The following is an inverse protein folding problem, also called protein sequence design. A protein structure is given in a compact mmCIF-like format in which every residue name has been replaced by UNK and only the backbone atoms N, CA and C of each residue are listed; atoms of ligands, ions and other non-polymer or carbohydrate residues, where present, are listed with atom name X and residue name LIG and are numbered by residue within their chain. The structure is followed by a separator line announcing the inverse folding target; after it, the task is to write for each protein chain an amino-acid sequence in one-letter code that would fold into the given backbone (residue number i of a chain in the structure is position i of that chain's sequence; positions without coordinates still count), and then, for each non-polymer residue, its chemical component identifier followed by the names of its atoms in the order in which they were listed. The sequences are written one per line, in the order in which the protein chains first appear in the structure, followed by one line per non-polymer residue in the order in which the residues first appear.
data_IF_165065889995
#
_entry.id   IF_165065889995
#
_cell.length_a   1.000
_cell.length_b   1.000
_cell.length_c   1.000
_cell.angle_alpha   90.00
_cell.angle_beta   90.00
_cell.angle_gamma   90.00
#
_symmetry.space_group_name_H-M   'P 1'
#
loop_
_entity.id
_entity.type
_entity.pdbx_description
1 polymer ?
#
# COMPACT_ATOMS: atom_id res chain seq x y z
N UNK A 1 14.08 9.94 32.85
CA UNK A 1 14.29 10.37 31.36
C UNK A 1 12.62 10.54 30.75
N UNK A 2 12.44 11.92 30.71
CA UNK A 2 10.92 12.41 31.11
C UNK A 2 9.94 12.35 29.62
N UNK A 3 9.07 11.79 29.80
CA UNK A 3 8.05 11.31 28.73
C UNK A 3 7.70 12.62 28.21
N UNK A 4 8.15 13.85 28.58
CA UNK A 4 8.31 15.74 27.85
C UNK A 4 9.43 15.46 26.87
N UNK A 5 10.76 14.47 26.65
CA UNK A 5 12.06 14.95 25.86
C UNK A 5 11.23 14.11 24.75
N UNK A 6 10.27 12.60 24.98
CA UNK A 6 9.67 11.88 23.93
C UNK A 6 9.10 12.78 22.87
N UNK A 7 7.85 13.23 23.90
CA UNK A 7 6.43 14.24 23.12
C UNK A 7 7.05 15.60 22.00
N UNK A 8 8.33 16.24 22.85
CA UNK A 8 8.43 17.30 22.13
C UNK A 8 9.32 16.59 20.90
N UNK A 9 10.26 15.47 20.88
CA UNK A 9 10.61 14.52 19.13
C UNK A 9 9.18 14.45 19.10
N UNK A 10 8.08 14.61 19.01
CA UNK A 10 6.88 13.80 18.44
C UNK A 10 6.54 14.61 17.09
N UNK A 11 6.70 15.76 16.54
CA UNK A 11 6.09 16.75 15.29
C UNK A 11 7.84 16.14 14.39
N UNK A 12 9.01 16.24 15.05
CA UNK A 12 10.15 16.29 14.50
C UNK A 12 9.96 15.10 13.76
N UNK A 13 9.71 13.85 14.41
CA UNK A 13 9.32 12.39 14.04
C UNK A 13 8.62 12.14 12.70
N UNK A 14 6.99 13.03 13.34
CA UNK A 14 5.94 13.17 12.31
C UNK A 14 6.26 13.66 10.94
N UNK A 15 6.81 14.56 11.09
CA UNK A 15 7.40 15.65 9.72
C UNK A 15 8.52 14.79 8.92
N UNK A 16 9.75 14.45 9.93
CA UNK A 16 10.38 13.15 9.42
C UNK A 16 9.94 11.96 8.71
N UNK A 17 8.80 11.76 9.06
CA UNK A 17 7.90 10.53 8.69
C UNK A 17 6.86 10.76 7.36
N UNK A 18 6.42 12.03 7.28
CA UNK A 18 5.53 12.54 6.55
C UNK A 18 6.52 12.72 5.68
N UNK A 19 7.80 13.71 5.87
CA UNK A 19 8.98 13.95 4.51
C UNK A 19 9.11 12.12 3.69
N UNK A 20 9.42 11.44 4.39
CA UNK A 20 9.68 10.15 4.19
C UNK A 20 9.04 9.11 3.04
N UNK A 21 7.62 9.52 3.88
CA UNK A 21 6.80 8.39 2.99
C UNK A 21 6.54 9.78 1.95
N UNK A 22 6.66 11.16 1.94
CA UNK A 22 6.50 11.69 0.36
C UNK A 22 8.03 11.61 -0.31
N UNK A 23 8.86 11.47 0.24
CA UNK A 23 10.03 11.10 -0.48
C UNK A 23 10.28 9.58 -0.86
N UNK A 24 9.19 8.53 -0.38
CA UNK A 24 9.17 7.29 -0.26
C UNK A 24 8.98 6.88 -2.12
N UNK A 25 9.82 7.75 -2.72
CA UNK A 25 9.78 7.02 -4.37
C UNK A 25 10.24 5.67 -4.37
N UNK A 26 10.44 5.06 -3.71
CA UNK A 26 10.51 3.46 -3.47
C UNK A 26 9.49 3.04 -3.71
N UNK A 27 8.82 3.56 -2.69
CA UNK A 27 7.00 3.14 -2.22
C UNK A 27 6.12 2.77 -3.72
N UNK A 28 5.84 4.19 -3.72
CA UNK A 28 5.24 4.69 -4.95
C UNK A 28 5.40 3.70 -6.50
N UNK A 29 7.07 4.20 -6.64
CA UNK A 29 7.65 2.95 -7.47
C UNK A 29 7.43 1.77 -7.61
N UNK A 30 7.11 1.34 -6.72
CA UNK A 30 7.39 -0.82 -6.37
C UNK A 30 5.92 -0.69 -6.74
N UNK A 31 4.87 0.03 -6.21
CA UNK A 31 3.43 -0.23 -6.75
C UNK A 31 3.07 0.05 -8.19
N UNK A 32 3.48 1.12 -8.53
CA UNK A 32 3.39 1.50 -10.21
C UNK A 32 4.05 0.96 -11.07
N UNK A 33 5.02 0.50 -10.77
CA UNK A 33 5.87 -0.62 -11.41
C UNK A 33 5.26 -2.19 -11.73
N UNK A 34 4.65 -2.34 -10.35
CA UNK A 34 3.74 -3.68 -10.12
C UNK A 34 2.45 -3.65 -10.69
N UNK A 35 1.82 -2.09 -11.15
CA UNK A 35 0.73 -2.03 -11.79
C UNK A 35 1.03 -2.25 -13.03
N UNK A 36 1.97 -1.85 -13.46
CA UNK A 36 2.86 -1.35 -15.15
C UNK A 36 2.74 -2.84 -15.45
N UNK A 37 3.51 -3.62 -14.74
CA UNK A 37 3.68 -4.86 -15.07
C UNK A 37 2.36 -5.94 -15.57
N UNK A 38 0.98 -5.55 -14.01
CA UNK A 38 0.38 -6.34 -14.36
C UNK A 38 -0.59 -6.08 -15.65
N UNK A 39 -0.30 -4.43 -16.02
CA UNK A 39 -1.04 -4.24 -17.14
C UNK A 39 -0.56 -4.82 -18.45
N UNK A 40 0.83 -4.75 -18.36
CA UNK A 40 1.46 -5.83 -19.33
C UNK A 40 0.68 -7.00 -19.47
N UNK A 41 0.58 -7.60 -18.58
CA UNK A 41 0.33 -9.15 -18.32
C UNK A 41 -1.53 -9.47 -19.05
N UNK A 42 -1.95 -8.20 -18.56
CA UNK A 42 -3.58 -8.24 -18.58
C UNK A 42 -3.67 -7.95 -20.47
N UNK A 43 -2.96 -7.47 -21.09
CA UNK A 43 -3.20 -6.81 -22.47
C UNK A 43 -2.36 -8.54 -23.60
N UNK A 44 -1.19 -8.85 -22.71
CA UNK A 44 -0.72 -10.16 -23.19
C UNK A 44 -1.76 -11.11 -22.96
N UNK A 45 -2.35 -11.65 -22.28
CA UNK A 45 -3.31 -12.24 -22.13
C UNK A 45 -4.83 -11.95 -23.01
N UNK A 46 -4.94 -10.76 -23.54
CA UNK A 46 -6.11 -10.11 -24.44
C UNK A 46 -5.56 -10.89 -25.97
N UNK A 47 -4.11 -10.77 -26.17
CA UNK A 47 -4.25 -10.59 -27.56
C UNK A 47 -3.11 -12.39 -27.87
N UNK A 48 -2.49 -12.89 -27.35
CA UNK A 48 -2.05 -14.32 -27.29
C UNK A 48 -2.36 -15.17 -27.68
N UNK A 49 -2.42 -16.39 -28.60
CA UNK A 49 -2.45 -18.00 -28.08
C UNK A 49 -1.64 -18.44 -28.12
N UNK A 50 -1.28 -19.88 -27.59
CA UNK A 50 -0.67 -20.17 -26.10
C UNK A 50 0.87 -20.48 -27.01
N UNK A 51 2.23 -20.31 -26.37
CA UNK A 51 3.36 -20.23 -26.72
C UNK A 51 4.24 -19.81 -25.42
N UNK A 52 5.49 -19.16 -26.13
CA UNK A 52 6.59 -18.81 -25.38
C UNK A 52 6.27 -17.59 -24.74
N UNK A 53 5.20 -16.81 -24.99
CA UNK A 53 5.13 -15.23 -24.12
C UNK A 53 4.44 -15.83 -22.78
N UNK A 54 4.33 -17.11 -22.78
CA UNK A 54 3.79 -17.65 -21.02
C UNK A 54 4.43 -17.55 -20.70
N UNK A 55 5.54 -17.95 -20.54
CA UNK A 55 6.64 -17.75 -19.38
C UNK A 55 7.43 -16.04 -19.18
N UNK A 56 7.13 -14.59 -19.86
CA UNK A 56 7.25 -13.46 -20.55
C UNK A 56 5.96 -13.20 -19.06
N UNK A 57 4.82 -13.80 -18.68
CA UNK A 57 3.51 -13.80 -18.42
C UNK A 57 4.30 -14.03 -16.75
N UNK A 58 4.51 -15.15 -16.79
CA UNK A 58 4.82 -15.73 -15.15
C UNK A 58 6.12 -15.23 -14.74
N UNK A 59 6.98 -14.37 -15.49
CA UNK A 59 8.00 -13.80 -15.21
C UNK A 59 7.20 -12.09 -14.70
N UNK A 60 6.76 -12.05 -15.78
CA UNK A 60 5.81 -10.64 -14.66
C UNK A 60 5.08 -10.50 -14.03
N UNK A 61 4.05 -11.92 -13.56
CA UNK A 61 3.15 -12.13 -11.89
C UNK A 61 4.23 -12.13 -10.95
N UNK A 62 5.58 -12.77 -11.18
CA UNK A 62 6.43 -12.62 -9.77
C UNK A 62 6.58 -11.63 -9.59
N UNK A 63 7.62 -10.68 -10.44
CA UNK A 63 7.61 -9.67 -10.49
C UNK A 63 6.60 -8.56 -9.54
N UNK A 64 5.80 -8.62 -9.99
CA UNK A 64 4.34 -7.94 -9.45
C UNK A 64 4.71 -8.17 -8.05
N UNK A 65 4.14 -8.94 -7.76
CA UNK A 65 4.36 -9.83 -6.43
C UNK A 65 5.47 -9.15 -5.61
N UNK A 66 6.42 -9.76 -6.27
CA UNK A 66 7.64 -9.13 -5.13
C UNK A 66 7.48 -7.89 -5.22
N UNK A 67 7.54 -6.73 -5.97
CA UNK A 67 6.84 -5.34 -5.77
C UNK A 67 6.04 -5.25 -4.91
N UNK A 68 5.00 -5.35 -5.22
CA UNK A 68 3.86 -5.64 -3.95
C UNK A 68 3.57 -5.64 -2.65
N UNK A 69 4.60 -6.84 -2.29
CA UNK A 69 5.25 -7.13 -1.05
C UNK A 69 6.33 -6.24 -0.05
N UNK A 70 6.95 -6.00 -1.31
CA UNK A 70 7.93 -4.98 -0.96
C UNK A 70 7.47 -3.84 -0.45
N UNK A 71 6.35 -3.16 -1.59
CA UNK A 71 5.38 -2.34 -0.86
C UNK A 71 4.76 -2.04 0.65
N UNK A 72 4.32 -3.31 0.46
CA UNK A 72 3.40 -3.79 1.75
C UNK A 72 4.25 -3.71 3.23
N UNK A 73 5.42 -4.39 3.12
CA UNK A 73 6.57 -4.47 4.03
C UNK A 73 6.90 -3.03 4.39
N UNK A 74 7.02 -1.79 3.39
CA UNK A 74 7.05 -0.75 3.70
C UNK A 74 6.57 0.06 4.21
N UNK A 75 5.22 0.01 3.78
CA UNK A 75 4.06 0.44 4.49
C UNK A 75 3.42 0.31 5.67
N UNK A 76 3.86 -1.00 6.06
CA UNK A 76 3.74 -1.16 7.02
C UNK A 76 4.74 -1.12 8.23
N UNK A 77 5.71 -0.60 8.17
CA UNK A 77 6.98 0.02 8.80
C UNK A 77 6.54 0.77 9.14
N UNK A 78 6.52 1.79 8.26
CA UNK A 78 6.15 3.42 8.18
C UNK A 78 4.49 3.73 8.99
N UNK A 79 3.65 2.78 8.61
CA UNK A 79 2.16 2.99 9.97
C UNK A 79 3.16 2.47 11.48
N UNK A 80 3.78 1.69 11.56
CA UNK A 80 4.31 0.68 13.14
C UNK A 80 4.68 2.31 14.10
N UNK A 81 6.29 2.97 12.81
CA UNK A 81 6.63 4.38 13.49
C UNK A 81 5.38 5.29 14.30
N UNK A 82 4.48 5.71 12.51
CA UNK A 82 3.03 6.76 13.03
C UNK A 82 2.86 6.22 14.35
N UNK A 83 2.53 5.04 14.68
CA UNK A 83 1.78 4.71 15.61
C UNK A 83 2.35 4.72 16.78
N UNK A 84 3.47 4.42 16.74
CA UNK A 84 4.52 4.77 18.37
C UNK A 84 4.62 6.22 18.47
N UNK A 85 4.50 6.85 17.10
CA UNK A 85 4.93 8.84 17.52
C UNK A 85 3.43 9.14 18.15
N UNK A 86 2.24 8.61 17.38
CA UNK A 86 0.94 9.11 17.90
C UNK A 86 0.24 8.64 19.43
N UNK A 87 0.94 7.21 19.46
CA UNK A 87 1.08 7.22 21.08
C UNK A 87 1.45 7.73 21.88
N UNK A 88 2.94 8.64 21.56
CA UNK A 88 3.41 9.05 22.82
C UNK A 88 3.07 10.88 22.63
N UNK A 89 2.15 10.78 21.27
CA UNK A 89 1.65 12.03 21.25
C UNK A 89 0.33 12.42 22.71
N UNK A 90 -0.44 11.45 22.10
CA UNK A 90 -1.59 10.88 23.36
C UNK A 90 -1.29 11.13 24.61
N UNK A 91 -0.36 10.83 25.12
CA UNK A 91 0.31 10.19 26.12
C UNK A 91 0.22 11.98 26.77
N UNK A 92 0.95 12.78 25.70
CA UNK A 92 1.70 13.75 25.75
C UNK A 92 -0.07 14.88 26.62
N UNK A 93 -0.89 14.79 25.21
CA UNK A 93 -1.68 15.80 25.55
C UNK A 93 -2.65 15.19 26.71
N UNK A 94 -2.47 13.71 27.15
CA UNK A 94 -3.29 13.92 28.17
C UNK A 94 -2.59 14.33 29.42
N UNK A 95 -1.38 14.35 29.65
CA UNK A 95 -0.91 14.44 30.62
C UNK A 95 -0.66 16.58 30.75
N UNK A 96 -0.52 16.93 29.63
CA UNK A 96 -0.09 18.57 29.72
C UNK A 96 -1.66 19.40 29.13
N UNK A 97 -2.79 18.54 29.42
CA UNK A 97 -4.05 19.04 29.54
C UNK A 97 -4.65 19.72 27.98
N UNK A 98 -4.01 19.74 27.34
CA UNK A 98 -5.05 19.63 25.70
C UNK A 98 -5.88 18.97 25.40
N UNK A 99 -6.07 17.81 25.90
CA UNK A 99 -6.85 16.27 25.38
C UNK A 99 -8.51 17.07 25.46
N UNK A 100 -9.26 18.19 25.49
CA UNK A 100 -10.40 18.11 25.36
C UNK A 100 -10.65 19.78 23.99
N UNK A 101 -9.21 20.29 23.90
CA UNK A 101 -9.30 21.31 23.18
C UNK A 101 -9.02 21.17 21.56
N UNK A 102 -9.68 21.76 21.13
CA UNK A 102 -10.60 21.76 19.60
C UNK A 102 -9.58 21.11 18.64
N UNK A 103 -7.79 21.71 18.73
CA UNK A 103 -7.08 21.18 18.07
C UNK A 103 -6.24 19.99 18.33
N UNK A 104 -6.54 19.12 19.27
CA UNK A 104 -6.31 17.71 19.77
C UNK A 104 -7.73 17.28 19.35
N UNK A 105 -8.72 17.41 19.31
CA UNK A 105 -9.96 16.55 18.48
C UNK A 105 -9.60 16.72 16.90
N UNK A 106 -9.24 17.74 16.63
CA UNK A 106 -8.53 17.01 14.63
C UNK A 106 -7.79 16.53 13.99
N UNK A 107 -6.53 16.82 15.16
CA UNK A 107 -5.36 16.06 15.37
C UNK A 107 -5.68 14.71 15.61
N UNK A 108 -6.78 14.36 16.22
CA UNK A 108 -7.43 12.90 16.56
C UNK A 108 -7.81 12.43 15.33
N UNK A 109 -8.37 13.21 14.57
CA UNK A 109 -9.44 13.08 13.08
C UNK A 109 -8.19 12.71 12.24
N UNK A 110 -7.16 13.45 11.92
CA UNK A 110 -6.47 13.41 10.83
C UNK A 110 -5.20 11.62 11.36
N UNK A 111 -5.15 12.02 12.53
CA UNK A 111 -4.20 10.52 13.35
C UNK A 111 -5.30 9.16 12.78
N UNK A 112 -6.70 9.18 13.05
CA UNK A 112 -7.46 8.10 12.58
C UNK A 112 -7.47 8.23 11.30
N UNK A 113 -7.54 8.90 10.21
CA UNK A 113 -7.42 9.06 8.88
C UNK A 113 -6.57 8.13 8.01
N UNK A 114 -4.91 8.34 8.70
CA UNK A 114 -3.65 8.60 8.09
C UNK A 114 -4.04 6.78 8.75
N UNK A 115 -4.39 6.29 9.81
CA UNK A 115 -4.20 5.24 9.81
C UNK A 115 -5.10 3.80 9.14
N UNK A 116 -6.66 4.72 8.97
CA UNK A 116 -7.57 4.15 8.31
C UNK A 116 -6.74 4.12 6.53
N UNK A 117 -6.28 5.25 6.21
CA UNK A 117 -5.81 4.54 5.08
C UNK A 117 -4.67 3.94 4.89
N UNK A 118 -3.77 3.68 6.00
CA UNK A 118 -2.64 3.09 5.72
C UNK A 118 -2.72 1.43 5.85
N UNK A 119 -4.56 1.13 6.55
CA UNK A 119 -4.80 -0.14 6.53
C UNK A 119 -5.53 -0.19 4.96
N UNK A 120 -6.32 0.71 4.70
CA UNK A 120 -6.46 0.40 3.17
C UNK A 120 -6.00 -0.20 1.94
N UNK A 121 -4.69 0.53 1.96
CA UNK A 121 -3.53 0.19 1.81
C UNK A 121 -2.73 -1.01 1.58
N UNK A 122 -2.66 -1.46 2.80
CA UNK A 122 -1.87 -2.25 2.97
C UNK A 122 -2.81 -4.15 2.34
N UNK A 123 -4.18 -3.43 2.65
CA UNK A 123 -5.30 -4.67 1.99
C UNK A 123 -5.18 -4.79 0.82
N UNK A 124 -5.41 -4.03 0.21
CA UNK A 124 -4.97 -3.73 -1.27
C UNK A 124 -3.69 -4.17 -1.76
N UNK A 125 -2.77 -4.15 -1.07
CA UNK A 125 -1.51 -4.41 -1.83
C UNK A 125 -1.63 -5.75 -1.45
N UNK A 126 -1.76 -6.78 -0.70
CA UNK A 126 -2.09 -7.96 -0.39
C UNK A 126 -3.05 -8.72 -1.41
N UNK A 127 -4.04 -7.85 -1.38
CA UNK A 127 -5.25 -8.41 -2.62
C UNK A 127 -4.72 -8.44 -3.40
N UNK A 128 -3.98 -7.57 -4.15
CA UNK A 128 -3.23 -7.27 -5.42
C UNK A 128 -2.35 -8.47 -5.82
N UNK A 129 -1.06 -8.57 -4.84
CA UNK A 129 -0.54 -9.98 -4.43
C UNK A 129 -1.13 -11.07 -4.50
N UNK A 130 -2.24 -11.28 -3.84
CA UNK A 130 -3.26 -12.64 -4.01
C UNK A 130 -3.41 -12.97 -5.47
N UNK A 131 -4.08 -12.11 -5.76
CA UNK A 131 -4.85 -12.50 -7.21
C UNK A 131 -4.03 -12.27 -8.28
N UNK A 132 -2.21 -11.81 -8.05
CA UNK A 132 -1.75 -11.63 -9.62
C UNK A 132 -1.07 -13.16 -8.78
N UNK A 133 -0.30 -13.82 -7.97
CA UNK A 133 -0.31 -14.88 -7.42
C UNK A 133 -1.35 -16.38 -8.25
N UNK A 134 -2.40 -15.95 -8.03
CA UNK A 134 -3.67 -16.92 -8.31
C UNK A 134 -3.82 -16.84 -10.01
N UNK A 135 -3.47 -15.90 -10.47
CA UNK A 135 -3.75 -15.75 -12.24
C UNK A 135 -2.54 -16.06 -12.41
N UNK A 136 -1.08 -15.94 -12.01
CA UNK A 136 -0.02 -17.20 -12.44
C UNK A 136 -0.35 -18.85 -12.25
N UNK A 137 -0.63 -19.28 -10.92
CA UNK A 137 -0.78 -20.61 -10.85
C UNK A 137 -2.12 -20.90 -11.99
N UNK A 138 -3.04 -19.75 -12.23
CA UNK A 138 -3.82 -20.50 -13.00
C UNK A 138 -3.85 -20.53 -14.79
N UNK A 139 -2.64 -19.94 -14.73
CA UNK A 139 -1.92 -20.33 -16.40
C UNK A 139 -0.76 -21.43 -16.54
N UNK A 140 -0.59 -21.53 -15.42
CA UNK A 140 0.78 -22.88 -14.99
C UNK A 140 -0.49 -23.80 -15.60
N UNK A 141 -1.57 -24.25 -14.50
CA UNK A 141 -2.25 -24.91 -14.69
C UNK A 141 -3.45 -24.85 -15.92
N UNK A 142 -3.35 -24.30 -16.57
CA UNK A 142 -3.95 -24.22 -17.93
C UNK A 142 -2.82 -24.83 -18.93
N UNK A 143 -1.23 -25.07 -18.73
CA UNK A 143 -0.57 -25.85 -19.55
C UNK A 143 -0.67 -27.17 -20.03
N UNK A 144 -1.42 -27.52 -18.33
CA UNK A 144 -2.00 -29.18 -18.35
C UNK A 144 -2.81 -29.59 -19.00
N UNK A 145 -3.83 -28.98 -19.92
CA UNK A 145 -5.13 -28.98 -20.83
C UNK A 145 -4.36 -28.63 -22.47
N UNK A 146 -4.56 -29.45 -23.27
CA UNK A 146 -4.68 -29.32 -25.05
C UNK A 146 -4.98 -28.32 -25.09
N UNK A 147 -4.23 -26.91 -26.28
CA UNK A 147 -4.16 -26.04 -26.60
C UNK A 147 -5.34 -25.99 -27.30
N UNK A 148 -6.24 -24.34 -26.70
CA UNK A 148 -7.26 -24.38 -27.29
C UNK A 148 -8.64 -25.25 -27.16
N UNK A 149 -8.58 -26.28 -26.40
CA UNK A 149 -9.24 -26.82 -25.62
C UNK A 149 -10.22 -26.34 -24.75
N UNK A 150 -11.59 -26.42 -24.44
CA UNK A 150 -12.49 -25.54 -23.62
C UNK A 150 -11.72 -25.61 -22.09
N UNK A 151 -11.45 -26.30 -21.59
CA UNK A 151 -10.67 -26.01 -20.00
C UNK A 151 -9.94 -25.78 -20.52
N UNK A 152 -8.48 -25.10 -21.27
CA UNK A 152 -7.88 -24.41 -21.59
C UNK A 152 -7.66 -22.90 -21.57
N UNK A 153 -9.35 -22.64 -22.28
CA UNK A 153 -9.74 -21.18 -22.61
C UNK A 153 -10.84 -20.79 -21.31
N UNK A 154 -11.06 -21.79 -20.59
CA UNK A 154 -11.73 -21.38 -19.46
C UNK A 154 -11.12 -21.19 -18.05
N UNK A 155 -9.51 -21.56 -18.15
CA UNK A 155 -8.95 -21.44 -17.01
C UNK A 155 -7.61 -20.27 -17.45
N UNK A 156 -7.35 -19.99 -18.90
CA UNK A 156 -6.80 -18.65 -19.02
C UNK A 156 -7.70 -17.40 -18.56
N UNK A 157 -8.80 -17.54 -19.36
CA UNK A 157 -10.22 -16.26 -19.28
C UNK A 157 -10.02 -16.35 -17.52
N UNK A 158 -10.08 -17.34 -16.55
CA UNK A 158 -10.15 -16.96 -14.90
C UNK A 158 -8.70 -16.54 -14.55
N UNK A 159 -7.38 -16.73 -15.04
CA UNK A 159 -5.91 -15.98 -14.65
C UNK A 159 -6.52 -14.39 -15.67
N UNK A 160 -6.95 -14.26 -16.28
CA UNK A 160 -7.21 -12.98 -17.10
C UNK A 160 -8.01 -11.95 -16.21
N UNK A 161 -9.00 -12.83 -15.57
CA UNK A 161 -9.89 -11.50 -14.76
C UNK A 161 -9.13 -11.66 -13.44
N UNK A 162 -8.33 -12.31 -12.55
CA UNK A 162 -7.75 -12.15 -11.50
C UNK A 162 -6.65 -11.18 -12.49
N UNK A 163 -6.04 -11.04 -13.02
CA UNK A 163 -4.66 -10.02 -13.47
C UNK A 163 -5.29 -8.77 -13.94
N UNK A 164 -6.35 -8.54 -13.88
CA UNK A 164 -7.53 -7.25 -13.75
C UNK A 164 -7.60 -6.99 -12.22
N UNK A 165 -8.31 -7.62 -11.82
CA UNK A 165 -8.60 -7.28 -10.53
C UNK A 165 -7.12 -7.35 -9.39
N UNK A 166 -6.38 -7.82 -9.76
CA UNK A 166 -5.07 -7.52 -9.04
C UNK A 166 -4.07 -6.33 -9.73
N UNK A 167 -4.16 -5.98 -11.06
CA UNK A 167 -4.08 -4.20 -11.64
C UNK A 167 -4.66 -3.51 -10.99
N UNK A 168 -6.11 -3.51 -10.75
CA UNK A 168 -7.45 -2.56 -10.18
C UNK A 168 -6.79 -2.70 -8.56
N UNK A 169 -6.62 -3.83 -7.78
CA UNK A 169 -6.17 -3.41 -6.50
C UNK A 169 -4.54 -2.78 -6.24
N UNK A 170 -3.81 -2.79 -7.37
CA UNK A 170 -2.69 -2.48 -7.07
C UNK A 170 -2.75 -0.76 -7.31
N UNK A 171 -3.65 -0.16 -8.55
CA UNK A 171 -4.11 0.77 -8.90
C UNK A 171 -4.90 1.53 -7.09
N UNK A 172 -5.70 1.10 -6.69
CA UNK A 172 -6.35 1.20 -5.55
C UNK A 172 -5.38 1.47 -4.21
N UNK A 173 -4.93 0.72 -3.97
CA UNK A 173 -3.45 0.67 -3.11
C UNK A 173 -2.28 2.15 -3.90
N UNK A 174 -2.17 2.35 -4.46
CA UNK A 174 -1.76 3.39 -4.95
C UNK A 174 -2.13 4.62 -4.67
N UNK A 175 -3.22 4.78 -4.54
CA UNK A 175 -4.32 6.42 -4.30
C UNK A 175 -4.95 6.18 -2.56
N UNK A 176 -4.87 4.64 -1.97
CA UNK A 176 -4.95 4.66 -0.55
C UNK A 176 -3.00 5.28 0.15
N UNK A 177 -2.05 4.66 -0.71
CA UNK A 177 -0.93 5.39 -0.31
C UNK A 177 -0.48 6.70 -0.49
N UNK A 178 -1.17 7.76 -1.28
CA UNK A 178 -1.74 8.91 -1.58
C UNK A 178 -2.43 9.53 -0.59
N UNK A 179 -3.01 8.87 -0.19
CA UNK A 179 -4.26 9.46 1.32
C UNK A 179 -3.21 9.34 2.35
N UNK A 180 -2.64 8.08 2.67
CA UNK A 180 -1.79 8.18 3.95
C UNK A 180 -1.28 9.08 3.78
N UNK A 181 -0.01 9.56 2.80
CA UNK A 181 0.35 10.67 2.82
C UNK A 181 0.23 11.88 3.09
N UNK A 182 -1.37 12.31 2.57
CA UNK A 182 -1.56 13.55 2.70
C UNK A 182 -2.15 13.27 4.32
N UNK A 183 -2.49 12.52 4.91
CA UNK A 183 -3.50 12.61 6.39
C UNK A 183 -2.01 12.95 7.00
N UNK A 184 -1.28 12.06 7.24
CA UNK A 184 0.68 12.34 7.78
C UNK A 184 0.78 13.63 8.04
N UNK A 185 0.27 14.29 6.82
CA UNK A 185 1.00 16.00 6.89
C UNK A 185 0.36 16.46 7.40
N UNK A 186 -1.19 16.29 7.18
CA UNK A 186 -2.19 17.18 8.15
C UNK A 186 -2.20 17.24 9.73
N UNK A 187 -1.60 15.51 10.26
CA UNK A 187 -0.79 14.67 11.83
C UNK A 187 -0.13 15.95 12.07
N UNK A 188 0.93 15.96 11.24
CA UNK A 188 2.55 16.29 11.55
C UNK A 188 2.51 17.85 11.68
N UNK A 189 0.98 18.86 11.01
CA UNK A 189 0.61 20.02 11.32
C UNK A 189 0.27 20.79 12.32
N UNK A 190 -0.59 19.48 12.70
CA UNK A 190 -1.78 20.05 13.95
C UNK A 190 -0.85 19.76 15.31
N UNK A 191 0.46 18.56 14.95
CA UNK A 191 0.84 18.09 15.96
C UNK A 191 1.91 19.59 16.52
N UNK A 192 2.53 19.94 15.43
CA UNK A 192 3.19 21.36 15.27
C UNK A 192 2.12 22.40 16.13
N UNK A 193 1.22 22.32 15.12
CA UNK A 193 0.30 23.92 16.37
C UNK A 193 0.21 23.60 17.35
N UNK A 194 0.01 22.82 18.13
CA UNK A 194 -0.35 22.24 19.40
C UNK A 194 1.21 21.98 20.31
N UNK A 195 1.92 22.05 19.81
CA UNK A 195 3.18 22.64 20.88
C UNK A 195 4.28 23.16 20.84
N UNK A 196 3.32 24.34 19.80
CA UNK A 196 4.00 25.99 19.65
C UNK A 196 2.63 26.50 19.83
N UNK A 197 1.46 26.50 20.12
CA UNK A 197 0.37 27.19 20.49
C UNK A 197 0.22 27.31 22.28
#
# INVERSE_FOLDING_TARGET
MEWKVLAEAVPGNLQALALAASGADGLFASVDSAHRALGVAVRTLRTIPPGPADGELGGAFASACAALEGAHRELARLDAVRFGAACAFDLYALLAGPYDALPYRTWRGHSHDAGAAARDAAGRLLDAASEARAAESLLRASRSFPDGSLRWWSWRKAARRLAIDAADNAKLALDAVRRTRDALVLESFDTGVMLNG
#
